data_IF_186438104207
#
_entry.id   IF_186438104207
#
_cell.length_a   1.000
_cell.length_b   1.000
_cell.length_c   1.000
_cell.angle_alpha   90.00
_cell.angle_beta   90.00
_cell.angle_gamma   90.00
#
_symmetry.space_group_name_H-M   'P 1'
#
loop_
_entity.id
_entity.type
_entity.pdbx_description
1 polymer ?
#
# COMPACT_ATOMS: atom_id res chain seq x y z
N UNK A 1 -16.17 11.77 4.61
CA UNK A 1 -15.06 12.54 3.05
C UNK A 1 -16.00 12.21 2.22
N UNK A 2 -16.69 13.52 1.51
CA UNK A 2 -17.61 13.52 0.42
C UNK A 2 -17.42 12.91 -0.79
N UNK A 3 -15.85 13.22 -0.95
CA UNK A 3 -15.68 12.35 -2.37
C UNK A 3 -15.68 11.11 -2.63
N UNK A 4 -15.54 10.96 -1.68
CA UNK A 4 -14.98 8.87 -1.42
C UNK A 4 -15.92 8.24 -1.25
N UNK A 5 -17.18 8.82 -0.47
CA UNK A 5 -18.12 8.58 -0.37
C UNK A 5 -19.27 8.36 -1.39
N UNK A 6 -19.16 10.17 -2.29
CA UNK A 6 -19.27 9.73 -3.62
C UNK A 6 -19.08 8.82 -4.38
N UNK A 7 -18.05 8.32 -4.37
CA UNK A 7 -17.40 7.62 -5.61
C UNK A 7 -17.69 5.73 -5.10
N UNK A 8 -17.82 5.38 -3.69
CA UNK A 8 -18.66 4.47 -2.72
C UNK A 8 -19.88 4.06 -3.67
N UNK A 9 -20.42 5.44 -3.39
CA UNK A 9 -22.24 5.39 -3.48
C UNK A 9 -22.60 5.77 -5.17
N UNK A 10 -22.30 5.85 -5.87
CA UNK A 10 -22.35 6.15 -7.00
C UNK A 10 -21.71 6.04 -8.45
N UNK A 11 -20.26 5.64 -8.04
CA UNK A 11 -19.84 4.60 -9.09
C UNK A 11 -19.76 3.42 -9.27
N UNK A 12 -20.12 2.66 -9.95
CA UNK A 12 -20.02 1.08 -10.50
C UNK A 12 -19.16 0.82 -10.28
N UNK A 13 -18.91 -0.83 -9.13
CA UNK A 13 -18.09 -1.62 -9.40
C UNK A 13 -17.12 -0.93 -8.05
N UNK A 14 -16.78 0.28 -7.55
CA UNK A 14 -16.00 1.15 -7.21
C UNK A 14 -16.19 0.25 -5.18
N UNK A 15 -17.12 0.10 -4.89
CA UNK A 15 -17.01 -0.85 -3.74
C UNK A 15 -16.70 -1.48 -3.88
N UNK A 16 -16.37 -2.63 -4.58
CA UNK A 16 -16.52 -3.69 -4.49
C UNK A 16 -14.68 -4.13 -4.70
N UNK A 17 -13.97 -2.72 -4.65
CA UNK A 17 -12.69 -3.16 -4.80
C UNK A 17 -12.28 -3.15 -3.55
N UNK A 18 -10.87 -3.84 -2.69
CA UNK A 18 -10.72 -3.43 -1.70
C UNK A 18 -9.43 -2.03 -1.71
N UNK A 19 -9.09 -2.16 -2.45
CA UNK A 19 -7.83 -1.46 -2.91
C UNK A 19 -8.21 0.00 -4.16
N UNK A 20 -9.16 0.53 -3.44
CA UNK A 20 -9.71 1.72 -4.62
C UNK A 20 -8.86 2.50 -4.97
N UNK A 21 -7.45 2.86 -3.97
CA UNK A 21 -6.32 3.54 -4.71
C UNK A 21 -5.84 3.29 -5.97
N UNK A 22 -6.08 1.88 -6.14
CA UNK A 22 -5.78 0.98 -7.87
C UNK A 22 -6.39 2.14 -8.78
N UNK A 23 -7.13 3.18 -8.94
CA UNK A 23 -7.94 4.26 -9.55
C UNK A 23 -6.58 4.78 -9.89
N UNK A 24 -5.81 5.63 -9.26
CA UNK A 24 -4.65 6.65 -9.01
C UNK A 24 -3.59 6.26 -10.25
N UNK A 25 -3.88 4.83 -10.63
CA UNK A 25 -3.07 4.43 -11.70
C UNK A 25 -3.48 5.07 -13.25
N UNK A 26 -4.69 5.55 -13.30
CA UNK A 26 -5.53 6.61 -14.38
C UNK A 26 -4.40 7.92 -14.23
N UNK A 27 -4.43 8.73 -12.89
CA UNK A 27 -3.64 10.09 -12.93
C UNK A 27 -2.56 9.86 -13.10
N UNK A 28 -1.50 8.50 -12.89
CA UNK A 28 -0.72 8.52 -12.79
C UNK A 28 0.33 8.23 -13.95
N UNK A 29 -0.49 7.97 -14.84
CA UNK A 29 -0.13 8.00 -16.91
C UNK A 29 -0.97 9.19 -17.32
N UNK A 30 -2.10 9.86 -17.16
CA UNK A 30 -2.15 11.00 -17.88
C UNK A 30 -1.80 11.96 -17.80
N UNK A 31 -1.26 12.27 -15.72
CA UNK A 31 -0.83 13.58 -15.99
C UNK A 31 0.48 13.76 -16.78
N UNK A 32 1.81 12.85 -16.21
CA UNK A 32 2.70 12.53 -17.19
C UNK A 32 2.53 12.62 -18.88
N UNK A 33 1.40 12.23 -19.16
CA UNK A 33 1.30 12.04 -20.94
C UNK A 33 1.27 13.13 -21.20
N UNK A 34 0.09 13.95 -20.18
CA UNK A 34 -0.18 15.44 -20.44
C UNK A 34 0.81 16.39 -20.47
N UNK A 35 1.94 16.25 -19.71
CA UNK A 35 2.92 17.30 -19.41
C UNK A 35 4.49 16.89 -20.36
N UNK A 36 4.46 15.73 -21.36
CA UNK A 36 4.92 15.41 -22.11
C UNK A 36 3.98 16.17 -23.44
N UNK A 37 3.17 16.34 -23.47
CA UNK A 37 2.41 16.25 -24.59
C UNK A 37 2.55 18.32 -24.96
N UNK A 38 2.58 18.85 -23.30
CA UNK A 38 2.81 20.30 -23.31
C UNK A 38 4.01 20.54 -23.28
N UNK A 39 5.12 19.99 -22.96
CA UNK A 39 6.42 19.86 -23.26
C UNK A 39 6.95 20.14 -24.50
N UNK A 40 6.06 19.02 -25.59
CA UNK A 40 6.27 19.03 -27.03
C UNK A 40 5.56 20.72 -27.35
N UNK A 41 4.47 20.57 -27.45
CA UNK A 41 4.29 22.00 -28.00
C UNK A 41 5.04 23.10 -27.34
N UNK A 42 5.63 23.41 -26.51
CA UNK A 42 6.78 24.57 -26.44
C UNK A 42 7.94 24.41 -26.94
N UNK A 43 8.19 23.04 -27.06
CA UNK A 43 9.30 22.95 -27.81
C UNK A 43 8.87 23.23 -29.09
N UNK A 44 8.10 22.87 -30.05
CA UNK A 44 7.35 23.07 -31.41
C UNK A 44 7.19 24.50 -31.12
N UNK A 45 6.68 25.44 -30.66
CA UNK A 45 6.31 26.86 -30.63
C UNK A 45 6.97 27.41 -29.14
N UNK A 46 8.44 27.91 -29.55
CA UNK A 46 8.95 29.09 -28.32
C UNK A 46 7.86 29.94 -28.41
N UNK A 47 7.35 30.27 -29.28
CA UNK A 47 6.65 31.64 -29.04
C UNK A 47 5.50 31.50 -28.16
N UNK A 48 4.96 30.64 -27.82
CA UNK A 48 3.72 30.56 -26.87
C UNK A 48 4.23 30.71 -25.37
N UNK A 49 5.31 31.25 -25.25
CA UNK A 49 5.71 32.17 -23.63
C UNK A 49 5.32 33.48 -23.78
N UNK A 50 5.53 34.14 -25.00
CA UNK A 50 4.48 35.08 -24.67
C UNK A 50 3.25 35.37 -24.91
N UNK A 51 2.49 34.55 -24.99
CA UNK A 51 1.16 34.12 -25.15
C UNK A 51 0.63 33.74 -23.35
N UNK A 52 1.72 32.72 -23.13
CA UNK A 52 1.61 32.05 -21.56
C UNK A 52 1.97 32.53 -20.33
N UNK A 53 3.05 33.87 -20.76
CA UNK A 53 3.87 33.83 -19.38
C UNK A 53 2.72 34.03 -18.37
N UNK A 54 1.58 34.55 -17.92
CA UNK A 54 1.13 35.15 -16.69
C UNK A 54 0.49 33.42 -16.83
N UNK A 55 0.51 32.39 -17.71
CA UNK A 55 -0.02 31.12 -17.32
C UNK A 55 1.12 30.29 -16.22
N UNK A 56 2.32 30.60 -17.56
CA UNK A 56 3.38 29.82 -16.26
C UNK A 56 4.00 30.64 -14.91
N UNK A 57 3.96 31.72 -14.40
CA UNK A 57 3.77 32.36 -13.31
C UNK A 57 2.77 31.97 -12.13
N UNK A 58 1.94 32.29 -12.58
CA UNK A 58 0.63 31.23 -11.77
C UNK A 58 0.71 29.74 -11.25
N UNK A 59 0.78 29.39 -12.57
CA UNK A 59 1.55 27.66 -12.28
C UNK A 59 2.53 27.66 -11.37
N UNK A 60 3.64 28.05 -11.74
CA UNK A 60 4.79 28.08 -10.53
C UNK A 60 4.23 28.18 -9.19
N UNK A 61 3.62 29.23 -8.91
CA UNK A 61 3.62 30.14 -7.55
C UNK A 61 2.12 29.14 -7.02
N UNK A 62 1.43 28.78 -7.69
CA UNK A 62 0.33 27.42 -7.58
C UNK A 62 1.22 26.16 -6.80
N UNK A 63 2.00 25.51 -7.76
CA UNK A 63 3.21 24.33 -7.01
C UNK A 63 4.25 25.10 -6.54
N UNK A 64 5.19 25.57 -6.94
CA UNK A 64 6.18 25.99 -6.45
C UNK A 64 6.55 26.57 -5.04
N UNK A 65 5.05 27.69 -4.95
CA UNK A 65 5.01 28.51 -4.02
C UNK A 65 4.30 27.80 -2.82
N UNK A 66 3.20 26.97 -3.52
CA UNK A 66 2.56 25.88 -2.47
C UNK A 66 3.54 25.27 -1.64
N UNK A 67 4.73 24.33 -2.36
CA UNK A 67 5.86 23.58 -1.69
C UNK A 67 6.83 24.02 -0.55
N UNK A 68 6.96 25.73 -0.81
CA UNK A 68 7.80 26.28 -0.53
C UNK A 68 6.73 26.85 1.08
N UNK A 69 5.66 27.37 0.58
CA UNK A 69 5.25 27.55 1.91
C UNK A 69 5.16 26.10 3.10
N UNK A 70 4.61 25.32 2.22
CA UNK A 70 4.76 23.68 3.69
C UNK A 70 5.97 23.69 3.81
N UNK A 71 7.08 23.66 3.11
CA UNK A 71 8.89 23.81 3.69
C UNK A 71 8.69 24.88 4.83
N UNK A 72 8.39 25.59 4.52
CA UNK A 72 8.88 27.39 6.04
C UNK A 72 7.99 26.85 7.14
N UNK A 73 6.59 26.55 6.61
CA UNK A 73 5.21 26.81 7.91
C UNK A 73 4.74 25.42 7.70
N UNK A 74 5.25 24.61 7.80
CA UNK A 74 4.34 22.90 8.22
C UNK A 74 3.35 23.25 8.92
N UNK A 75 3.96 23.55 10.30
CA UNK A 75 2.96 23.11 11.45
C UNK A 75 1.38 24.57 11.29
N UNK A 76 1.35 25.44 10.37
CA UNK A 76 0.85 26.31 10.33
C UNK A 76 -0.38 25.36 9.54
N UNK A 77 -0.35 24.57 8.36
CA UNK A 77 -1.07 23.79 7.43
C UNK A 77 -1.76 22.27 8.33
N UNK A 78 -0.74 21.75 9.15
CA UNK A 78 -0.53 20.98 9.52
C UNK A 78 -0.75 20.66 11.27
N UNK A 79 -1.13 20.89 12.39
CA UNK A 79 -0.56 20.96 13.11
C UNK A 79 -0.62 20.00 14.12
N UNK A 80 -0.82 18.82 13.70
CA UNK A 80 -0.68 17.35 14.21
C UNK A 80 -0.48 16.15 12.81
N UNK A 81 0.39 15.76 12.99
CA UNK A 81 0.65 14.61 11.98
C UNK A 81 0.51 13.49 12.49
N UNK A 82 -0.63 13.55 13.56
CA UNK A 82 -1.52 11.96 14.15
C UNK A 82 -2.50 12.10 13.69
N UNK A 83 -3.49 11.63 13.37
CA UNK A 83 -4.44 10.94 13.07
C UNK A 83 -5.36 10.78 14.28
N UNK A 84 -6.57 11.17 14.71
CA UNK A 84 -7.09 11.08 15.72
C UNK A 84 -7.31 9.12 16.09
N UNK A 85 -7.64 8.45 14.90
CA UNK A 85 -7.61 7.08 15.39
C UNK A 85 -6.71 6.22 15.41
N UNK A 86 -5.58 6.81 14.98
CA UNK A 86 -4.23 6.32 15.79
C UNK A 86 -3.85 6.63 16.63
N UNK A 87 -4.21 7.56 17.32
CA UNK A 87 -4.36 7.89 18.57
C UNK A 87 -4.61 7.46 19.75
N UNK A 88 -6.02 7.21 18.96
CA UNK A 88 -6.89 6.12 19.74
C UNK A 88 -6.26 5.30 19.93
N UNK A 89 -5.85 4.31 18.47
CA UNK A 89 -4.98 2.43 18.60
C UNK A 89 -3.96 2.63 18.82
N UNK A 90 -3.17 3.61 19.43
CA UNK A 90 -1.61 3.84 19.91
C UNK A 90 -2.19 3.35 21.84
N UNK A 91 -2.81 4.71 21.89
CA UNK A 91 -3.19 4.40 22.95
C UNK A 91 -4.35 3.09 24.05
N UNK A 92 -5.01 2.59 22.82
CA UNK A 92 -5.32 0.94 23.47
C UNK A 92 -4.10 0.03 23.26
N UNK A 93 -2.92 0.45 22.90
CA UNK A 93 -2.31 -1.09 22.39
C UNK A 93 -0.44 -0.52 23.47
N UNK A 94 -0.36 0.20 23.59
CA UNK A 94 0.93 1.10 24.52
C UNK A 94 0.14 1.39 25.96
N UNK A 95 1.23 1.26 26.91
CA UNK A 95 1.15 1.96 28.36
C UNK A 95 1.69 3.27 28.41
N UNK A 96 0.46 3.66 29.35
CA UNK A 96 0.10 5.30 29.38
C UNK A 96 1.84 5.66 29.35
N UNK A 97 2.68 5.37 30.39
CA UNK A 97 3.83 5.77 30.35
C UNK A 97 4.78 5.96 29.17
N UNK A 98 4.74 4.85 28.25
CA UNK A 98 5.42 5.21 27.06
C UNK A 98 4.73 5.78 25.99
N UNK A 99 2.90 5.86 25.90
CA UNK A 99 2.69 6.76 25.08
C UNK A 99 3.12 8.42 24.76
N UNK A 100 3.37 9.44 25.74
CA UNK A 100 3.76 10.09 25.07
C UNK A 100 4.89 10.45 24.58
N UNK A 101 6.35 9.59 24.85
CA UNK A 101 7.51 9.80 24.27
C UNK A 101 7.46 9.26 22.72
N UNK A 102 6.50 8.20 22.81
CA UNK A 102 6.39 7.93 21.39
C UNK A 102 5.40 8.51 20.37
N UNK A 103 4.77 9.47 20.88
CA UNK A 103 3.82 10.42 19.81
C UNK A 103 4.80 11.59 19.56
N UNK A 104 5.58 11.93 20.89
CA UNK A 104 6.83 13.00 20.26
C UNK A 104 7.18 13.08 19.27
N UNK A 105 8.10 11.73 19.28
CA UNK A 105 8.71 11.62 18.19
C UNK A 105 8.44 10.56 16.85
N UNK A 106 6.88 10.55 17.01
CA UNK A 106 6.61 10.41 15.94
C UNK A 106 5.74 11.35 15.31
N UNK A 107 5.40 12.47 15.41
CA UNK A 107 5.07 13.29 15.17
C UNK A 107 6.69 14.21 14.40
N UNK A 108 7.70 14.09 15.20
CA UNK A 108 8.79 15.20 14.75
C UNK A 108 9.54 14.15 13.89
N UNK A 109 8.91 12.96 13.82
CA UNK A 109 9.73 11.96 12.37
C UNK A 109 9.20 12.56 11.56
N UNK A 110 7.39 13.00 11.34
CA UNK A 110 6.71 12.71 10.29
C UNK A 110 7.18 14.30 9.56
N UNK A 111 6.84 15.53 10.94
CA UNK A 111 7.09 16.71 10.12
C UNK A 111 8.41 16.76 9.79
N UNK A 112 9.39 16.07 9.87
CA UNK A 112 10.56 16.36 9.19
C UNK A 112 10.76 15.27 8.22
N UNK A 113 10.03 14.36 8.21
CA UNK A 113 9.61 13.86 6.36
C UNK A 113 9.29 15.13 5.55
N UNK A 114 8.11 15.26 5.90
CA UNK A 114 7.17 16.16 5.33
C UNK A 114 7.60 17.44 4.91
N UNK A 115 8.16 18.27 5.99
CA UNK A 115 9.61 19.02 5.75
C UNK A 115 10.38 18.95 4.24
N UNK A 116 11.39 18.32 4.81
CA UNK A 116 12.14 17.63 3.77
C UNK A 116 11.85 17.54 2.37
N UNK A 117 10.66 16.64 2.19
CA UNK A 117 9.59 16.02 1.01
C UNK A 117 9.02 17.92 0.41
N UNK A 118 8.73 18.71 1.19
CA UNK A 118 8.73 20.03 0.55
C UNK A 118 9.42 20.84 -0.28
N UNK A 119 10.59 20.98 0.75
CA UNK A 119 11.80 21.21 0.29
C UNK A 119 12.49 20.75 -1.50
N UNK A 120 12.40 19.51 -1.56
CA UNK A 120 12.32 18.32 -2.39
C UNK A 120 11.90 19.27 -3.54
N UNK A 121 10.70 19.00 -3.27
CA UNK A 121 9.26 19.40 -4.65
C UNK A 121 9.58 20.97 -4.78
N UNK A 122 10.05 21.65 -3.96
CA UNK A 122 10.28 23.34 -4.23
C UNK A 122 11.47 23.21 -5.33
N UNK A 123 12.28 22.63 -4.88
CA UNK A 123 13.61 22.61 -5.86
C UNK A 123 13.55 22.17 -7.08
N UNK A 124 12.85 20.92 -7.32
CA UNK A 124 12.67 20.23 -8.39
C UNK A 124 11.43 20.80 -9.57
N UNK A 125 10.27 21.66 -9.08
CA UNK A 125 9.78 22.12 -9.81
C UNK A 125 10.77 23.78 -9.70
N UNK A 126 11.29 24.39 -9.06
CA UNK A 126 12.26 25.27 -9.42
C UNK A 126 12.89 25.53 -10.87
N UNK A 127 13.49 24.31 -10.68
CA UNK A 127 14.47 23.76 -11.64
C UNK A 127 14.03 23.31 -12.57
N UNK A 128 12.76 22.53 -12.71
CA UNK A 128 12.76 22.42 -14.00
C UNK A 128 11.70 23.81 -14.96
N UNK A 129 11.49 24.75 -13.78
CA UNK A 129 10.93 26.03 -14.05
C UNK A 129 11.80 26.89 -15.12
N UNK A 130 13.52 26.77 -14.34
CA UNK A 130 14.25 27.61 -14.81
C UNK A 130 14.74 27.27 -15.80
N UNK A 131 14.65 25.76 -16.28
CA UNK A 131 15.22 24.85 -17.55
C UNK A 131 13.91 25.51 -19.00
N UNK A 132 12.65 25.80 -18.58
CA UNK A 132 11.96 25.66 -19.32
C UNK A 132 11.95 27.28 -19.88
N UNK A 133 12.03 28.09 -18.79
CA UNK A 133 11.99 29.97 -19.01
C UNK A 133 13.96 29.60 -20.03
N UNK A 134 14.97 28.83 -19.46
CA UNK A 134 15.83 29.31 -20.43
C UNK A 134 16.04 28.72 -21.31
N UNK A 135 14.80 27.98 -22.18
CA UNK A 135 15.00 27.51 -23.14
C UNK A 135 13.80 28.68 -23.65
N UNK A 136 12.28 28.99 -23.66
CA UNK A 136 12.02 30.06 -23.98
C UNK A 136 12.58 31.47 -23.88
N UNK A 137 13.64 31.59 -23.49
CA UNK A 137 14.54 32.54 -23.45
C UNK A 137 15.48 32.47 -24.92
N UNK A 138 15.70 31.62 -25.17
CA UNK A 138 16.83 31.16 -26.17
C UNK A 138 18.03 31.06 -25.85
N UNK A 139 18.54 30.40 -24.69
CA UNK A 139 19.72 30.01 -24.21
C UNK A 139 19.75 29.02 -24.04
N UNK A 140 18.84 28.05 -24.12
CA UNK A 140 19.20 26.12 -24.16
C UNK A 140 18.71 25.81 -25.23
N UNK A 141 18.87 24.75 -25.97
CA UNK A 141 18.75 24.07 -27.14
C UNK A 141 17.83 23.23 -26.80
N UNK A 142 16.53 23.06 -27.79
CA UNK A 142 16.07 21.48 -27.62
C UNK A 142 16.21 20.31 -26.68
N UNK A 143 17.09 19.79 -27.63
CA UNK A 143 17.96 18.69 -26.93
C UNK A 143 18.36 19.01 -25.59
N UNK A 144 19.10 19.71 -25.20
CA UNK A 144 19.49 19.71 -23.32
C UNK A 144 18.59 19.94 -22.35
N UNK A 145 17.51 20.97 -23.48
CA UNK A 145 16.74 21.11 -22.06
C UNK A 145 15.51 19.91 -22.08
N UNK A 146 15.14 18.63 -23.25
CA UNK A 146 14.90 17.50 -23.07
C UNK A 146 15.44 16.54 -22.03
N UNK A 147 16.74 16.71 -22.42
CA UNK A 147 17.78 15.95 -21.37
C UNK A 147 18.08 16.00 -20.21
N UNK A 148 17.83 17.31 -19.89
CA UNK A 148 17.94 17.60 -18.47
C UNK A 148 17.23 17.57 -17.73
N UNK A 149 15.55 18.16 -17.96
CA UNK A 149 14.30 17.43 -17.80
C UNK A 149 14.36 15.60 -17.37
N UNK A 150 14.56 15.06 -18.42
CA UNK A 150 14.75 13.79 -18.17
C UNK A 150 15.65 13.38 -17.01
N UNK A 151 16.90 13.99 -16.75
CA UNK A 151 17.97 13.54 -15.87
C UNK A 151 17.30 14.12 -14.53
N UNK A 152 16.35 14.97 -14.34
CA UNK A 152 15.83 15.51 -13.23
C UNK A 152 14.74 14.69 -12.80
N UNK A 153 13.73 14.08 -13.85
CA UNK A 153 13.04 12.91 -13.53
C UNK A 153 13.48 11.85 -12.95
N UNK A 154 14.78 11.53 -13.71
CA UNK A 154 15.45 10.29 -13.43
C UNK A 154 15.94 10.48 -11.74
N UNK A 155 17.17 11.18 -11.45
CA UNK A 155 17.48 11.74 -10.58
C UNK A 155 16.10 11.93 -9.19
N UNK A 156 14.93 12.41 -9.30
CA UNK A 156 14.20 12.38 -8.50
C UNK A 156 13.36 11.44 -8.20
N UNK A 157 12.71 10.67 -9.27
CA UNK A 157 12.55 9.53 -9.15
C UNK A 157 13.18 8.10 -8.03
N UNK A 158 14.51 8.47 -9.05
CA UNK A 158 15.63 7.23 -8.27
C UNK A 158 15.72 7.22 -6.33
N UNK A 159 15.68 8.66 -6.22
CA UNK A 159 15.91 9.60 -4.79
C UNK A 159 14.74 8.66 -3.97
N UNK A 160 13.49 8.86 -4.20
CA UNK A 160 12.01 8.26 -4.24
C UNK A 160 12.29 6.71 -3.74
N UNK A 161 12.50 6.31 -4.80
CA UNK A 161 12.47 4.99 -5.47
C UNK A 161 13.54 4.30 -4.27
N UNK A 162 14.90 4.30 -3.99
CA UNK A 162 15.40 4.07 -3.24
C UNK A 162 15.01 4.00 -1.32
N UNK A 163 14.05 4.95 -0.98
CA UNK A 163 12.83 4.92 0.42
C UNK A 163 12.28 3.62 0.46
N UNK A 164 11.77 3.05 -0.69
CA UNK A 164 11.17 2.22 -0.83
C UNK A 164 11.69 0.83 -1.06
N UNK A 165 12.66 0.78 -1.89
CA UNK A 165 13.37 -0.35 -2.50
C UNK A 165 14.90 -0.36 -2.26
N UNK A 166 15.23 -0.27 -1.07
CA UNK A 166 16.41 -0.54 -0.52
C UNK A 166 17.30 -1.82 -0.44
N UNK A 167 18.92 -1.55 -0.52
CA UNK A 167 19.21 -2.89 -1.14
C UNK A 167 19.60 -4.02 -0.22
N UNK A 168 18.99 -3.76 1.60
CA UNK A 168 18.54 -4.60 2.08
C UNK A 168 17.65 -5.56 2.00
N UNK A 169 16.61 -4.93 1.03
CA UNK A 169 15.49 -5.81 1.07
C UNK A 169 15.81 -7.04 -0.40
N UNK A 170 17.05 -7.05 -0.63
CA UNK A 170 17.49 -7.48 -2.07
C UNK A 170 17.74 -9.01 -1.65
N UNK A 171 17.72 -9.97 -1.65
CA UNK A 171 18.19 -11.17 -1.29
C UNK A 171 18.61 -12.22 -2.39
N UNK A 172 19.54 -12.82 -2.21
CA UNK A 172 20.02 -13.93 -3.59
C UNK A 172 18.65 -14.52 -3.92
N UNK A 173 18.82 -14.46 -5.30
CA UNK A 173 18.03 -15.56 -5.91
C UNK A 173 18.00 -16.89 -5.61
N UNK A 174 16.55 -17.19 -5.28
CA UNK A 174 16.15 -17.89 -4.47
C UNK A 174 15.53 -18.80 -3.23
N UNK A 175 16.52 -17.60 -2.68
CA UNK A 175 16.65 -17.66 -0.87
C UNK A 175 15.17 -17.41 -0.62
N UNK A 176 14.35 -16.63 -0.70
CA UNK A 176 12.75 -16.36 -0.30
C UNK A 176 12.24 -16.89 -1.64
N UNK A 177 12.42 -17.99 -2.47
CA UNK A 177 11.51 -19.22 -3.16
C UNK A 177 11.89 -20.36 -2.38
N UNK A 178 12.50 -20.42 -1.36
CA UNK A 178 12.45 -21.51 -1.28
C UNK A 178 11.30 -22.30 -0.21
N UNK A 179 10.53 -21.74 0.21
CA UNK A 179 9.13 -22.09 1.14
C UNK A 179 8.27 -22.44 -0.09
N UNK A 180 8.12 -21.68 -1.36
CA UNK A 180 7.37 -22.09 -2.52
C UNK A 180 7.82 -23.39 -3.31
N UNK A 181 9.10 -23.60 -3.01
CA UNK A 181 9.58 -24.42 -3.76
C UNK A 181 9.69 -25.91 -3.64
N UNK A 182 9.85 -26.01 -2.05
CA UNK A 182 9.58 -27.06 -1.14
C UNK A 182 8.66 -27.27 -0.24
N UNK A 183 7.28 -27.73 -0.51
CA UNK A 183 6.64 -27.93 0.31
C UNK A 183 7.06 -28.47 1.99
N UNK A 184 6.18 -27.84 3.49
CA UNK A 184 6.84 -28.34 4.50
C UNK A 184 6.28 -29.47 4.56
N UNK A 185 6.70 -30.68 6.03
CA UNK A 185 6.75 -31.31 6.14
C UNK A 185 5.03 -31.54 6.38
N UNK A 186 3.96 -30.71 6.97
CA UNK A 186 2.85 -30.80 7.38
C UNK A 186 2.16 -30.70 5.78
N UNK A 187 2.47 -29.75 4.77
CA UNK A 187 2.24 -30.39 3.34
C UNK A 187 1.91 -30.76 2.17
N UNK A 188 3.63 -31.88 2.51
CA UNK A 188 3.33 -32.79 2.16
C UNK A 188 2.56 -34.40 2.48
N UNK A 189 2.26 -34.22 3.96
CA UNK A 189 1.32 -35.26 4.92
C UNK A 189 -0.28 -34.84 3.99
N UNK A 190 -0.84 -33.27 3.62
CA UNK A 190 -2.23 -33.17 3.46
C UNK A 190 -1.92 -33.11 1.60
N UNK A 191 -0.61 -33.46 1.14
CA UNK A 191 -0.92 -33.70 -0.90
C UNK A 191 -0.63 -34.88 -0.90
N UNK A 192 -0.49 -36.00 0.02
CA UNK A 192 -0.78 -37.57 -0.17
C UNK A 192 -2.39 -37.91 -0.17
N UNK A 193 -3.59 -37.05 0.04
CA UNK A 193 -4.52 -36.90 -0.42
C UNK A 193 -5.15 -36.05 -1.70
N UNK A 194 -5.35 -37.59 -2.44
CA UNK A 194 -5.36 -36.86 -3.45
C UNK A 194 -6.72 -36.81 -3.89
N UNK A 195 -7.69 -36.19 -3.18
CA UNK A 195 -9.22 -36.25 -3.18
C UNK A 195 -8.98 -34.50 -3.95
N UNK A 196 -10.08 -33.74 -5.15
CA UNK A 196 -10.41 -32.73 -5.46
C UNK A 196 -10.70 -31.63 -4.15
N UNK A 197 -11.63 -32.32 -3.76
CA UNK A 197 -12.78 -31.74 -3.27
C UNK A 197 -12.63 -31.24 -1.63
N UNK A 198 -11.25 -31.26 -1.31
CA UNK A 198 -11.05 -30.64 0.27
C UNK A 198 -10.33 -29.54 -0.23
N UNK A 199 -10.69 -28.66 0.97
CA UNK A 199 -9.97 -27.29 1.22
C UNK A 199 -9.04 -27.68 2.98
N UNK A 200 -8.27 -26.27 2.70
CA UNK A 200 -7.11 -26.13 3.77
C UNK A 200 -7.72 -24.74 4.83
N UNK A 201 -7.63 -24.58 5.98
CA UNK A 201 -7.63 -23.91 7.18
C UNK A 201 -6.15 -23.65 7.43
N UNK A 202 -5.63 -22.72 7.30
CA UNK A 202 -3.78 -22.59 7.98
C UNK A 202 -4.47 -21.13 9.14
N UNK A 203 -4.05 -21.59 10.29
CA UNK A 203 -4.15 -20.78 11.44
C UNK A 203 -2.88 -20.74 12.16
N UNK A 204 -2.00 -21.10 11.41
CA UNK A 204 -0.44 -20.76 11.51
C UNK A 204 0.22 -19.57 10.82
N UNK A 205 -0.82 -18.75 10.07
CA UNK A 205 -0.43 -17.51 9.25
C UNK A 205 -1.56 -16.51 9.72
N UNK A 206 -1.39 -15.28 9.14
CA UNK A 206 -2.51 -14.43 9.01
C UNK A 206 -3.96 -15.01 8.21
N UNK A 207 -4.38 -15.95 8.29
CA UNK A 207 -5.21 -16.77 7.06
C UNK A 207 -5.76 -16.06 6.40
N UNK A 208 -6.30 -15.01 6.48
CA UNK A 208 -7.01 -14.12 5.63
C UNK A 208 -5.89 -12.96 4.57
N UNK A 209 -4.32 -12.81 5.13
CA UNK A 209 -3.94 -11.82 4.62
C UNK A 209 -2.23 -12.61 4.24
N UNK A 210 -2.35 -13.50 3.56
CA UNK A 210 -1.22 -14.56 3.08
C UNK A 210 -1.52 -15.36 1.89
N UNK A 211 -0.78 -15.37 1.39
CA UNK A 211 -0.97 -16.23 0.01
C UNK A 211 -0.47 -17.52 -0.16
N UNK A 212 0.63 -17.78 0.94
CA UNK A 212 1.48 -18.97 1.05
C UNK A 212 1.09 -20.29 0.76
N UNK A 213 -0.31 -20.45 1.75
CA UNK A 213 -0.64 -21.68 1.59
C UNK A 213 -1.98 -21.86 0.55
N UNK A 214 -1.72 -20.96 -0.10
CA UNK A 214 -2.54 -20.90 -1.63
C UNK A 214 -1.75 -22.03 -2.58
N UNK A 215 -0.32 -21.83 -2.90
CA UNK A 215 0.62 -21.74 -3.09
C UNK A 215 0.65 -23.40 -3.40
N UNK A 216 0.52 -24.43 -2.50
CA UNK A 216 0.17 -25.72 -2.17
C UNK A 216 -1.23 -26.57 -2.19
N UNK A 217 -2.37 -25.91 -1.55
CA UNK A 217 -3.73 -26.16 -1.47
C UNK A 217 -4.69 -24.96 -1.95
N UNK A 218 -5.32 -25.73 -1.94
CA UNK A 218 -7.28 -25.15 -1.57
C UNK A 218 -7.30 -24.46 -0.55
N UNK A 219 -6.84 -23.12 -0.66
CA UNK A 219 -7.21 -22.25 0.98
C UNK A 219 -8.22 -21.41 1.14
N UNK A 220 -8.82 -21.92 2.31
CA UNK A 220 -10.32 -21.20 2.86
C UNK A 220 -9.63 -19.56 2.63
N UNK A 221 -8.41 -19.47 3.29
CA UNK A 221 -7.83 -18.00 3.31
C UNK A 221 -7.33 -17.45 2.04
N UNK A 222 -6.39 -16.35 2.66
CA UNK A 222 -5.58 -15.55 1.15
C UNK A 222 -6.28 -14.06 0.98
N UNK A 223 -4.93 -13.56 0.86
CA UNK A 223 -5.22 -12.19 0.18
C UNK A 223 -5.49 -11.74 -1.31
N UNK A 224 -6.56 -11.38 -1.28
CA UNK A 224 -6.52 -10.48 -2.57
C UNK A 224 -7.37 -9.23 -2.50
N UNK A 225 -6.91 -8.82 -3.51
CA UNK A 225 -7.24 -6.84 -3.25
C UNK A 225 -8.75 -6.58 -4.20
N UNK A 226 -9.15 -7.59 -4.67
CA UNK A 226 -10.66 -7.48 -5.17
C UNK A 226 -11.49 -8.85 -4.33
N UNK A 227 -11.41 -8.61 -3.54
CA UNK A 227 -12.15 -10.03 -2.33
C UNK A 227 -13.74 -9.70 -2.59
N UNK A 228 -14.24 -10.44 -2.91
CA UNK A 228 -15.76 -10.43 -2.93
C UNK A 228 -16.42 -10.53 -1.80
N UNK A 229 -17.39 -8.88 -1.82
CA UNK A 229 -17.75 -8.63 -0.29
C UNK A 229 -18.72 -9.39 0.31
N UNK A 230 -19.16 -9.86 -0.01
CA UNK A 230 -19.83 -11.33 0.34
C UNK A 230 -19.35 -12.50 1.33
N UNK A 231 -18.05 -12.60 0.83
CA UNK A 231 -16.79 -13.44 1.23
C UNK A 231 -16.14 -12.98 2.29
N UNK A 232 -16.26 -11.74 2.95
CA UNK A 232 -15.80 -10.88 3.52
C UNK A 232 -16.55 -10.84 4.70
N UNK A 233 -17.96 -10.87 4.12
CA UNK A 233 -18.92 -10.68 4.91
C UNK A 233 -19.45 -12.12 5.69
N UNK A 234 -19.24 -13.33 4.88
CA UNK A 234 -19.05 -14.24 5.44
C UNK A 234 -18.10 -14.92 6.66
N UNK A 235 -16.66 -13.80 6.32
CA UNK A 235 -15.59 -14.19 7.40
C UNK A 235 -15.74 -13.61 8.55
N UNK A 236 -16.46 -12.50 8.28
CA UNK A 236 -16.51 -11.71 9.45
C UNK A 236 -17.80 -11.82 10.37
N UNK A 237 -18.71 -12.06 9.91
CA UNK A 237 -20.19 -12.87 10.54
C UNK A 237 -19.77 -14.20 11.17
N UNK A 238 -19.20 -14.98 10.61
CA UNK A 238 -19.44 -16.60 10.47
C UNK A 238 -17.69 -16.99 10.92
N UNK A 239 -17.20 -16.87 9.84
CA UNK A 239 -15.99 -17.81 9.83
C UNK A 239 -15.06 -17.50 11.19
N UNK A 240 -14.47 -16.32 11.18
CA UNK A 240 -13.89 -15.54 12.60
C UNK A 240 -14.74 -16.28 13.83
N UNK A 241 -15.92 -16.38 14.09
CA UNK A 241 -16.52 -16.43 15.25
C UNK A 241 -15.98 -18.28 15.24
N UNK A 242 -16.24 -18.77 14.42
CA UNK A 242 -16.00 -21.02 14.52
C UNK A 242 -14.37 -20.66 14.66
N UNK A 243 -13.11 -19.76 14.03
CA UNK A 243 -11.99 -20.00 13.81
C UNK A 243 -11.51 -19.43 15.33
N UNK A 244 -12.57 -18.55 16.43
CA UNK A 244 -12.14 -18.13 17.78
C UNK A 244 -12.60 -19.44 19.10
N UNK A 245 -13.91 -19.96 18.52
CA UNK A 245 -14.28 -21.36 18.79
C UNK A 245 -13.90 -21.93 18.87
N UNK A 246 -12.81 -22.37 18.04
CA UNK A 246 -12.03 -23.39 17.45
C UNK A 246 -10.69 -23.31 18.80
N UNK A 247 -10.31 -22.30 18.68
CA UNK A 247 -9.04 -22.11 19.63
C UNK A 247 -9.60 -22.13 21.60
N UNK A 248 -10.56 -22.02 21.75
CA UNK A 248 -10.92 -21.96 22.85
C UNK A 248 -11.37 -23.70 22.88
N UNK A 249 -11.78 -24.25 22.46
CA UNK A 249 -11.39 -25.76 22.37
C UNK A 249 -10.29 -26.64 22.58
N UNK A 250 -9.31 -26.16 21.54
CA UNK A 250 -8.00 -26.90 21.32
C UNK A 250 -7.59 -27.25 22.68
N UNK A 251 -7.22 -26.52 23.54
CA UNK A 251 -6.90 -26.89 24.58
C UNK A 251 -7.59 -28.16 25.52
N UNK A 252 -8.45 -28.50 25.18
CA UNK A 252 -9.18 -29.38 25.98
C UNK A 252 -9.46 -30.74 25.12
N UNK A 253 -8.95 -30.65 23.76
CA UNK A 253 -9.43 -31.68 23.19
C UNK A 253 -7.91 -32.15 21.88
N UNK A 254 -6.68 -31.41 22.59
CA UNK A 254 -5.68 -31.48 21.79
C UNK A 254 -5.30 -30.83 20.57
N UNK A 255 -5.16 -32.09 19.84
CA UNK A 255 -4.74 -32.14 18.23
C UNK A 255 -5.74 -32.87 17.89
N UNK A 256 -6.65 -33.30 18.18
CA UNK A 256 -7.41 -34.87 17.58
C UNK A 256 -9.04 -33.79 17.36
N UNK A 257 -9.22 -33.13 16.31
CA UNK A 257 -10.21 -32.68 15.93
C UNK A 257 -11.76 -33.24 15.64
N UNK A 258 -11.12 -34.83 15.63
CA UNK A 258 -11.91 -35.71 15.59
C UNK A 258 -13.64 -35.25 16.24
N UNK A 259 -12.97 -35.21 17.84
CA UNK A 259 -13.58 -34.71 19.18
C UNK A 259 -14.60 -33.53 19.16
N UNK A 260 -14.32 -32.54 18.06
CA UNK A 260 -14.63 -31.40 17.99
C UNK A 260 -15.93 -31.69 17.09
N UNK A 261 -17.46 -31.47 17.84
CA UNK A 261 -18.53 -31.80 17.10
C UNK A 261 -19.00 -30.99 15.76
N UNK A 262 -19.58 -31.62 15.22
CA UNK A 262 -19.78 -30.84 13.40
C UNK A 262 -20.60 -29.35 13.86
N UNK A 263 -20.89 -29.02 14.76
CA UNK A 263 -21.74 -27.76 15.12
C UNK A 263 -21.32 -26.73 15.43
N UNK A 264 -19.81 -27.23 15.83
CA UNK A 264 -18.53 -25.91 16.46
C UNK A 264 -18.17 -25.02 14.71
N UNK A 265 -18.07 -26.17 13.76
CA UNK A 265 -17.72 -25.00 12.32
C UNK A 265 -18.49 -25.46 11.00
N UNK A 266 -20.16 -25.16 11.27
CA UNK A 266 -20.87 -25.51 10.27
C UNK A 266 -20.24 -24.65 9.20
N UNK A 267 -20.14 -23.48 9.08
CA UNK A 267 -19.50 -22.83 7.72
C UNK A 267 -18.17 -23.12 7.09
N UNK A 268 -17.37 -23.42 7.92
CA UNK A 268 -16.14 -24.82 7.51
C UNK A 268 -16.50 -25.67 7.32
N UNK A 269 -17.47 -26.41 7.49
CA UNK A 269 -17.68 -27.68 6.63
C UNK A 269 -18.58 -27.82 5.79
N UNK A 270 -19.18 -26.60 5.84
CA UNK A 270 -19.92 -25.97 4.26
C UNK A 270 -19.21 -25.85 3.36
N UNK A 271 -18.08 -24.99 3.68
CA UNK A 271 -16.72 -24.69 2.59
C UNK A 271 -15.50 -25.78 2.37
N UNK A 272 -16.46 -27.23 2.97
CA UNK A 272 -15.73 -28.22 2.61
C UNK A 272 -14.11 -28.33 3.71
N UNK A 273 -14.25 -28.08 4.61
CA UNK A 273 -12.49 -27.59 5.17
C UNK A 273 -12.54 -28.99 5.68
N UNK A 274 -11.02 -29.42 5.11
CA UNK A 274 -10.77 -31.24 5.82
C UNK A 274 -9.74 -30.84 6.40
N UNK A 275 -8.59 -30.04 6.73
CA UNK A 275 -7.63 -29.54 7.21
C UNK A 275 -7.43 -28.38 8.20
N UNK A 276 -6.55 -28.39 8.89
CA UNK A 276 -6.36 -27.64 9.47
C UNK A 276 -5.03 -27.73 9.94
N UNK A 277 -4.52 -26.44 9.58
CA UNK A 277 -3.29 -26.26 10.03
C UNK A 277 -2.79 -25.23 11.44
N UNK A 278 -2.93 -25.95 12.43
CA UNK A 278 -2.21 -25.16 13.54
C UNK A 278 -1.01 -25.07 14.08
N UNK A 279 -0.62 -24.35 15.02
CA UNK A 279 0.71 -23.70 15.48
C UNK A 279 0.95 -24.62 16.49
N UNK A 280 2.08 -25.06 16.49
CA UNK A 280 2.24 -26.45 17.34
C UNK A 280 2.86 -25.27 19.09
N UNK A 281 1.60 -25.24 19.85
CA UNK A 281 2.44 -24.68 21.30
C UNK A 281 2.99 -25.52 22.01
N UNK A 282 4.59 -24.67 21.77
CA UNK A 282 5.51 -25.11 22.53
C UNK A 282 5.63 -24.73 23.79
N UNK A 283 4.91 -26.11 24.58
CA UNK A 283 4.74 -26.14 26.07
C UNK A 283 6.08 -25.87 26.55
N UNK A 284 5.66 -24.68 27.42
CA UNK A 284 6.49 -23.95 28.63
C UNK A 284 6.84 -25.05 29.19
#
# INVERSE_FOLDING_TARGET
>A
MGLTDFFIDYVPMYSKFRAVSSILVIAEFTIPLLAIMALKEVVERPQLWNESRKSFYITFALTGGLSLLFALAPGFFFPSYVSSAEMNALQNAIPADQLAPILINLEEIRKSIFTSDAWRSFFVVLIGAVLLWGYCAGKLKAQLLVGLLALLCLVDMWSVNKRYLYDEQFVAKGTEMQPFLEPSETDKQILQDKSLDYRVLNLSVNTFNENNTAYWHKSIGGYHAAKLRRYQEMIDEHIQGEITALYKTLPSVGADLSQVGDTLTPVLNMLNTRYFIIPLQQGK
#
